data_IF_947443152694
#
_entry.id   IF_947443152694
#
_cell.length_a   1.000
_cell.length_b   1.000
_cell.length_c   1.000
_cell.angle_alpha   90.00
_cell.angle_beta   90.00
_cell.angle_gamma   90.00
#
_symmetry.space_group_name_H-M   'P 1'
#
loop_
_entity.id
_entity.type
_entity.pdbx_description
1 polymer ?
#
# COMPACT_ATOMS: atom_id res chain seq x y z
N UNK A 1 3.31 -26.45 -1.42
CA UNK A 1 1.98 -25.50 -0.65
C UNK A 1 2.55 -23.97 -0.60
N UNK A 2 1.53 -23.36 -1.15
CA UNK A 2 1.84 -21.77 -0.74
C UNK A 2 2.28 -21.01 0.36
N UNK A 3 1.27 -21.60 1.66
CA UNK A 3 1.26 -21.50 2.76
C UNK A 3 2.57 -21.48 3.25
N UNK A 4 2.86 -20.35 4.13
CA UNK A 4 4.23 -19.94 4.94
C UNK A 4 3.48 -19.73 6.23
N UNK A 5 4.67 -20.35 7.36
CA UNK A 5 4.56 -19.96 8.94
C UNK A 5 4.76 -18.27 8.68
N UNK A 6 4.35 -17.96 10.19
CA UNK A 6 4.79 -16.67 9.77
C UNK A 6 6.34 -16.09 9.84
N UNK A 7 6.76 -16.83 10.46
CA UNK A 7 8.51 -16.86 11.19
C UNK A 7 9.67 -17.46 9.57
N UNK A 8 8.62 -18.11 9.01
CA UNK A 8 9.48 -18.87 7.69
C UNK A 8 10.34 -18.15 7.19
N UNK A 9 11.81 -18.03 7.14
CA UNK A 9 12.77 -17.45 6.11
C UNK A 9 12.23 -18.26 4.54
N UNK A 10 11.85 -16.54 3.71
CA UNK A 10 11.07 -17.23 2.24
C UNK A 10 12.48 -15.95 1.27
N UNK A 11 13.40 -16.98 -0.18
CA UNK A 11 13.64 -15.68 -0.64
C UNK A 11 13.09 -16.08 -1.75
N UNK A 12 12.57 -15.05 -2.73
CA UNK A 12 11.89 -15.64 -3.72
C UNK A 12 12.52 -15.19 -5.15
N UNK A 13 14.02 -15.09 -4.91
CA UNK A 13 15.13 -15.18 -6.01
C UNK A 13 15.50 -16.36 -6.06
N UNK A 14 15.62 -17.23 -5.11
CA UNK A 14 16.11 -18.82 -5.27
C UNK A 14 15.12 -19.62 -5.77
N UNK A 15 13.94 -19.45 -6.00
CA UNK A 15 12.70 -20.33 -7.12
C UNK A 15 13.25 -20.39 -8.71
N UNK A 16 13.24 -21.30 -9.41
CA UNK A 16 13.22 -20.92 -10.69
C UNK A 16 12.07 -21.00 -11.19
N UNK A 17 10.89 -21.41 -10.84
CA UNK A 17 9.42 -20.53 -11.47
C UNK A 17 9.44 -19.83 -11.87
N UNK A 18 9.00 -19.00 -12.99
CA UNK A 18 8.83 -17.79 -13.07
C UNK A 18 7.82 -16.79 -12.38
N UNK A 19 7.10 -18.14 -12.23
CA UNK A 19 5.68 -16.94 -11.27
C UNK A 19 5.98 -17.68 -9.83
N UNK A 20 6.14 -16.96 -8.94
CA UNK A 20 6.05 -17.45 -7.30
C UNK A 20 4.83 -17.01 -6.21
N UNK A 21 3.64 -17.98 -6.22
CA UNK A 21 2.58 -17.32 -5.06
C UNK A 21 3.38 -17.81 -3.66
N UNK A 22 2.63 -16.75 -2.60
CA UNK A 22 3.01 -17.15 -1.34
C UNK A 22 1.35 -16.28 -0.38
N UNK A 23 1.23 -16.97 0.13
CA UNK A 23 -0.06 -16.77 1.76
C UNK A 23 0.77 -17.25 2.97
N UNK A 24 0.54 -16.36 3.37
CA UNK A 24 0.87 -16.44 5.29
C UNK A 24 -0.59 -15.51 5.93
N UNK A 25 -0.66 -16.45 6.75
CA UNK A 25 -1.40 -15.27 7.85
C UNK A 25 0.01 -14.52 9.13
N UNK A 26 -0.03 -13.76 8.94
CA UNK A 26 1.05 -12.49 9.60
C UNK A 26 0.00 -11.86 10.73
N UNK A 27 0.94 -11.88 12.08
CA UNK A 27 0.43 -10.80 12.90
C UNK A 27 0.97 -9.67 12.91
N UNK A 28 1.79 -9.38 14.22
CA UNK A 28 2.64 -8.26 14.50
C UNK A 28 3.70 -8.03 13.63
N UNK A 29 3.81 -7.90 12.35
CA UNK A 29 5.38 -8.33 11.49
C UNK A 29 5.70 -6.96 10.54
N UNK A 30 7.13 -7.29 10.91
CA UNK A 30 8.33 -6.50 10.36
C UNK A 30 9.21 -7.39 9.28
N UNK A 31 9.22 -6.99 8.03
CA UNK A 31 10.21 -7.78 7.16
C UNK A 31 11.66 -6.94 7.16
N UNK A 32 11.82 -5.85 7.59
CA UNK A 32 13.16 -5.09 7.49
C UNK A 32 13.17 -4.91 6.12
N UNK A 33 14.19 -4.31 5.75
CA UNK A 33 14.29 -3.54 4.87
C UNK A 33 14.90 -4.13 3.89
N UNK A 34 14.22 -4.83 2.97
CA UNK A 34 15.07 -5.80 1.56
C UNK A 34 14.58 -5.21 0.61
N UNK A 35 15.16 -5.62 -0.41
CA UNK A 35 14.99 -5.98 -2.16
C UNK A 35 14.99 -7.65 -2.72
N UNK A 36 14.28 -7.94 -3.85
CA UNK A 36 14.44 -8.62 -4.66
C UNK A 36 14.36 -8.22 -5.73
N UNK A 37 15.44 -9.13 -7.17
CA UNK A 37 15.12 -9.21 -8.13
C UNK A 37 13.70 -9.04 -8.90
N UNK A 38 13.11 -10.01 -8.24
CA UNK A 38 11.78 -10.00 -9.16
C UNK A 38 10.51 -8.98 -8.80
N UNK A 39 10.08 -8.48 -9.90
CA UNK A 39 8.66 -8.04 -9.49
C UNK A 39 7.64 -8.49 -8.56
N UNK A 40 6.98 -7.46 -7.60
CA UNK A 40 5.93 -8.21 -6.86
C UNK A 40 4.33 -7.25 -6.95
N UNK A 41 3.79 -8.42 -6.65
CA UNK A 41 1.87 -7.97 -6.51
C UNK A 41 1.86 -8.44 -5.32
N UNK A 42 1.38 -7.59 -3.98
CA UNK A 42 1.20 -7.92 -3.03
C UNK A 42 -0.52 -7.30 -2.74
N UNK A 43 -1.03 -7.96 -2.17
CA UNK A 43 -2.54 -7.77 -1.66
C UNK A 43 -2.85 -8.64 -0.44
N UNK A 44 -3.92 -8.32 0.24
CA UNK A 44 -4.33 -8.85 1.16
C UNK A 44 -6.08 -8.86 1.29
N UNK A 45 -6.57 -10.22 1.86
CA UNK A 45 -7.45 -10.78 2.21
C UNK A 45 -8.38 -10.19 3.46
N UNK A 46 -7.73 -9.25 4.56
CA UNK A 46 -7.79 -8.39 5.74
C UNK A 46 -6.78 -8.10 6.14
N UNK A 47 -7.66 -7.22 6.94
CA UNK A 47 -6.08 -6.27 7.60
C UNK A 47 -4.90 -5.50 6.59
N UNK A 48 -4.35 -4.56 7.19
CA UNK A 48 -3.64 -3.44 6.22
C UNK A 48 -2.21 -3.92 6.00
N UNK A 49 -1.55 -3.33 4.99
CA UNK A 49 -0.10 -3.84 4.52
C UNK A 49 0.68 -1.68 4.84
N UNK A 50 0.89 -1.76 5.66
CA UNK A 50 1.97 -0.31 5.26
C UNK A 50 3.28 -0.35 4.50
N UNK A 51 3.61 -0.16 3.34
CA UNK A 51 5.06 -0.48 2.65
C UNK A 51 5.37 1.01 2.91
N UNK A 52 6.99 0.88 3.26
CA UNK A 52 7.98 1.79 3.12
C UNK A 52 8.99 1.78 2.20
N UNK A 53 9.58 2.86 1.52
CA UNK A 53 10.31 2.60 0.04
C UNK A 53 10.54 3.73 0.32
N UNK A 54 12.05 4.14 -0.15
CA UNK A 54 13.20 5.26 0.06
C UNK A 54 12.01 6.39 -0.58
N UNK A 55 12.05 7.46 0.09
CA UNK A 55 10.85 8.67 -0.73
C UNK A 55 9.66 8.55 -0.34
N UNK A 56 9.10 7.00 0.09
CA UNK A 56 7.24 6.65 -0.45
C UNK A 56 7.19 6.40 1.18
N UNK A 57 6.53 6.47 1.03
CA UNK A 57 4.99 5.46 2.22
C UNK A 57 3.97 5.15 1.46
N UNK A 58 3.46 3.94 1.51
CA UNK A 58 2.18 3.38 1.07
C UNK A 58 1.54 2.71 2.22
N UNK A 59 -0.03 2.72 1.65
CA UNK A 59 -0.99 2.07 2.35
C UNK A 59 -2.00 1.29 1.59
N UNK A 60 -1.75 -0.30 1.63
CA UNK A 60 -2.14 -1.47 0.97
C UNK A 60 -3.85 -1.68 2.09
N UNK A 61 -4.74 -1.41 1.77
CA UNK A 61 -5.92 -1.99 2.54
C UNK A 61 -6.67 -3.66 1.67
N UNK A 62 -6.89 -3.87 2.37
CA UNK A 62 -8.23 -5.01 1.61
C UNK A 62 -8.39 -4.25 0.07
N UNK A 63 -9.47 -5.21 -1.00
CA UNK A 63 -9.45 -4.87 -1.93
C UNK A 63 -8.38 -4.11 -2.37
N UNK A 64 -7.44 -4.06 -2.70
CA UNK A 64 -6.11 -3.57 -3.14
C UNK A 64 -5.36 -4.08 -3.56
N UNK A 65 -4.06 -4.12 -4.15
CA UNK A 65 -3.27 -4.50 -5.25
C UNK A 65 -1.60 -3.53 -4.93
N UNK A 66 -0.58 -3.62 -4.37
CA UNK A 66 0.47 -2.83 -4.55
C UNK A 66 1.67 -3.91 -5.61
N UNK A 67 1.64 -3.29 -6.60
CA UNK A 67 2.58 -3.52 -7.45
C UNK A 67 4.56 -2.77 -7.12
N UNK A 68 4.82 -3.62 -6.90
CA UNK A 68 6.42 -3.28 -6.18
C UNK A 68 6.90 -3.86 -7.39
N UNK A 69 7.70 -3.24 -8.26
CA UNK A 69 9.01 -3.34 -8.96
C UNK A 69 10.29 -4.41 -8.58
N UNK A 70 11.12 -5.10 -9.10
CA UNK A 70 11.72 -5.55 -8.67
C UNK A 70 12.89 -4.62 -8.32
N UNK A 71 13.90 -5.06 -7.87
CA UNK A 71 15.21 -4.24 -7.32
C UNK A 71 14.86 -3.07 -6.55
N UNK A 72 13.70 -2.85 -6.46
CA UNK A 72 13.15 -1.82 -5.14
C UNK A 72 13.61 -1.63 -4.15
N UNK A 73 14.13 -1.24 -2.84
CA UNK A 73 14.38 -1.43 -2.01
C UNK A 73 12.99 -0.97 -0.76
N UNK A 74 12.70 -2.32 -0.07
CA UNK A 74 11.32 -1.66 0.43
C UNK A 74 10.75 -2.52 2.10
N UNK A 75 10.14 -2.21 2.81
CA UNK A 75 9.71 -2.64 3.83
C UNK A 75 8.19 -2.74 4.17
N UNK A 76 7.57 -4.25 4.30
CA UNK A 76 6.39 -4.24 4.64
C UNK A 76 6.08 -4.42 6.08
N UNK A 77 5.37 -3.62 6.81
CA UNK A 77 4.74 -3.78 8.71
C UNK A 77 3.33 -3.67 8.46
N UNK A 78 2.93 -4.85 9.20
CA UNK A 78 1.90 -5.36 9.62
C UNK A 78 1.69 -4.98 11.33
N UNK A 79 0.87 -4.16 12.23
CA UNK A 79 0.89 -4.17 13.50
C UNK A 79 -0.34 -5.03 13.68
N UNK A 80 -1.15 -5.15 12.69
CA UNK A 80 -2.83 -6.57 13.57
C UNK A 80 -2.42 -7.88 12.29
N UNK A 81 -3.32 -9.07 12.80
CA UNK A 81 -3.23 -10.24 11.77
C UNK A 81 -3.63 -9.50 10.50
N UNK A 82 -2.80 -10.09 9.65
CA UNK A 82 -3.40 -9.45 8.15
C UNK A 82 -3.14 -10.93 7.14
N UNK A 83 -4.03 -11.18 6.39
CA UNK A 83 -4.12 -12.66 5.45
C UNK A 83 -3.50 -12.07 4.37
N UNK A 84 -1.96 -12.39 4.61
CA UNK A 84 -0.87 -11.66 3.29
C UNK A 84 -1.01 -12.86 2.31
N UNK A 85 -1.22 -12.01 1.11
CA UNK A 85 -0.79 -12.69 -0.39
C UNK A 85 0.28 -11.94 -0.62
N UNK A 86 1.19 -12.57 -1.82
CA UNK A 86 2.12 -12.10 -2.81
C UNK A 86 2.34 -12.94 -3.56
N UNK A 87 2.47 -12.28 -5.28
CA UNK A 87 2.84 -13.23 -6.43
C UNK A 87 4.19 -12.07 -6.22
N UNK A 88 5.19 -13.01 -6.54
CA UNK A 88 6.59 -12.73 -7.25
C UNK A 88 6.69 -12.95 -8.65
N UNK A 89 7.19 -12.12 -9.63
CA UNK A 89 7.15 -12.39 -11.25
C UNK A 89 9.13 -12.28 -11.45
N UNK A 90 9.48 -12.90 -12.27
CA UNK A 90 10.63 -12.60 -12.85
C UNK A 90 10.68 -11.90 -14.00
N UNK A 91 11.54 -11.31 -14.32
CA UNK A 91 11.48 -10.26 -15.72
C UNK A 91 10.26 -10.60 -16.78
N UNK A 92 10.34 -11.35 -17.59
CA UNK A 92 9.38 -11.97 -18.32
C UNK A 92 7.79 -11.85 -18.06
N UNK A 93 7.74 -12.76 -16.91
CA UNK A 93 6.29 -12.16 -16.30
C UNK A 93 5.87 -11.10 -15.97
N UNK A 94 6.61 -10.73 -15.09
CA UNK A 94 6.20 -8.87 -14.90
C UNK A 94 6.03 -7.60 -15.87
N UNK A 95 6.72 -8.18 -17.27
CA UNK A 95 6.86 -7.21 -18.89
C UNK A 95 4.89 -6.27 -18.47
N UNK A 96 5.25 -5.27 -18.54
CA UNK A 96 3.92 -4.33 -18.84
C UNK A 96 3.38 -3.82 -17.43
N UNK A 97 4.08 -4.35 -16.31
CA UNK A 97 3.36 -4.06 -15.25
C UNK A 97 4.30 -2.53 -14.82
N UNK A 98 3.64 -1.82 -13.88
CA UNK A 98 4.08 -0.63 -13.21
C UNK A 98 5.60 -0.56 -12.93
N UNK A 99 6.65 0.38 -13.55
CA UNK A 99 7.75 0.23 -13.14
C UNK A 99 8.57 1.30 -11.91
N UNK A 100 7.08 1.87 -11.12
CA UNK A 100 6.84 2.55 -9.99
C UNK A 100 6.21 1.86 -8.75
N UNK A 101 6.17 1.60 -7.24
CA UNK A 101 5.37 1.26 -6.79
C UNK A 101 4.40 1.98 -6.70
N UNK A 102 3.34 1.38 -7.28
CA UNK A 102 1.46 1.64 -7.88
C UNK A 102 0.75 1.15 -6.68
N UNK A 103 -0.22 1.41 -6.41
CA UNK A 103 -1.93 0.91 -5.86
C UNK A 103 -2.83 0.54 -6.61
N UNK A 104 -3.23 -0.47 -7.30
CA UNK A 104 -4.11 -0.99 -8.12
C UNK A 104 -5.78 -1.18 -7.30
N UNK A 105 -6.33 -1.17 -7.89
CA UNK A 105 -8.15 -1.71 -7.78
C UNK A 105 -7.96 -2.99 -7.93
N UNK A 106 -8.53 -3.42 -7.01
CA UNK A 106 -9.03 -4.84 -7.33
C UNK A 106 -10.28 -5.49 -7.18
N UNK A 107 -10.64 -5.76 -8.83
CA UNK A 107 -12.09 -6.23 -9.30
C UNK A 107 -12.14 -7.65 -8.90
N UNK A 108 -13.36 -7.89 -8.44
CA UNK A 108 -13.66 -9.65 -8.03
C UNK A 108 -13.07 -10.70 -9.00
N UNK A 109 -12.86 -10.22 -10.48
CA UNK A 109 -11.92 -11.03 -11.15
C UNK A 109 -10.58 -11.08 -10.85
N UNK A 110 -9.96 -10.09 -11.05
CA UNK A 110 -8.45 -9.86 -10.82
C UNK A 110 -8.18 -10.41 -9.77
N UNK A 111 -9.12 -10.31 -8.18
CA UNK A 111 -8.97 -10.85 -7.07
C UNK A 111 -8.94 -12.43 -6.87
N UNK A 112 -9.71 -13.26 -7.37
CA UNK A 112 -9.63 -14.44 -8.03
C UNK A 112 -8.63 -14.75 -8.78
N UNK A 113 -8.33 -14.52 -9.65
CA UNK A 113 -6.92 -14.28 -10.38
C UNK A 113 -5.37 -14.51 -9.71
N UNK A 114 -5.14 -13.59 -8.46
CA UNK A 114 -4.45 -13.04 -7.94
C UNK A 114 -4.64 -14.79 -7.05
N UNK A 115 -5.39 -14.92 -6.11
CA UNK A 115 -5.89 -15.61 -5.07
C UNK A 115 -4.97 -17.16 -5.39
N UNK A 116 -5.62 -17.58 -7.08
CA UNK A 116 -5.28 -18.85 -7.44
C UNK A 116 -3.49 -18.77 -8.28
N UNK A 117 -3.10 -17.73 -7.81
CA UNK A 117 -1.59 -17.74 -8.16
C UNK A 117 -0.95 -18.01 -6.95
N UNK A 118 -1.09 -17.20 -6.14
CA UNK A 118 -1.15 -16.84 -4.80
C UNK A 118 -0.87 -18.41 -4.16
N UNK A 119 -1.64 -19.13 -4.43
CA UNK A 119 -1.82 -20.60 -4.03
C UNK A 119 -1.24 -21.58 -4.57
N UNK A 120 -0.79 -21.13 -5.57
CA UNK A 120 -0.23 -22.18 -6.46
C UNK A 120 0.77 -22.98 -6.49
N UNK A 121 1.17 -24.51 -6.14
CA UNK A 121 2.20 -25.01 -6.36
C UNK A 121 3.76 -24.28 -6.20
N UNK A 122 4.82 -24.27 -6.21
CA UNK A 122 5.77 -23.42 -6.46
C UNK A 122 6.50 -24.12 -7.76
N UNK A 123 6.07 -25.98 -8.38
CA UNK A 123 6.87 -26.29 -9.63
C UNK A 123 5.61 -26.14 -10.03
N UNK A 124 4.47 -25.61 -10.19
CA UNK A 124 3.54 -24.77 -11.13
C UNK A 124 4.03 -24.77 -12.71
N UNK A 125 3.38 -25.33 -13.72
CA UNK A 125 3.74 -24.76 -15.14
C UNK A 125 3.24 -23.70 -15.36
N UNK A 126 4.04 -22.39 -15.29
CA UNK A 126 3.49 -21.08 -16.14
C UNK A 126 3.87 -20.88 -17.56
N UNK A 127 4.47 -21.92 -18.24
CA UNK A 127 4.97 -21.85 -19.76
C UNK A 127 3.67 -21.96 -20.34
N UNK A 128 2.67 -23.11 -20.16
CA UNK A 128 2.17 -24.17 -20.80
C UNK A 128 0.78 -24.13 -20.01
N UNK A 129 -0.06 -24.23 -20.96
CA UNK A 129 -1.75 -24.76 -20.16
C UNK A 129 -3.03 -23.50 -19.27
N UNK A 130 -3.22 -24.27 -18.68
CA UNK A 130 -4.38 -23.47 -17.98
C UNK A 130 -3.38 -22.07 -16.98
N UNK A 131 -2.41 -22.64 -16.42
CA UNK A 131 -1.82 -21.57 -16.05
C UNK A 131 -0.81 -20.49 -16.71
N UNK A 132 -0.66 -20.67 -17.56
CA UNK A 132 -0.17 -19.61 -18.72
C UNK A 132 -1.57 -18.85 -19.37
N UNK A 133 -2.40 -19.05 -19.50
CA UNK A 133 -3.89 -18.15 -19.77
C UNK A 133 -3.91 -17.56 -18.17
N UNK A 134 -3.90 -17.81 -17.24
CA UNK A 134 -3.84 -17.45 -16.01
C UNK A 134 -3.53 -16.18 -15.91
N UNK A 135 -2.14 -16.41 -15.86
CA UNK A 135 -0.63 -15.41 -16.02
C UNK A 135 -1.36 -13.90 -16.70
N UNK A 136 -1.85 -14.83 -17.74
CA UNK A 136 -2.12 -13.45 -19.46
C UNK A 136 -3.08 -12.73 -18.95
N UNK A 137 -3.79 -13.51 -18.59
CA UNK A 137 -5.50 -12.61 -17.72
C UNK A 137 -4.87 -11.72 -16.90
N UNK A 138 -4.40 -12.52 -15.77
CA UNK A 138 -4.22 -11.58 -14.59
C UNK A 138 -2.99 -10.24 -14.54
N UNK A 139 -2.85 -10.43 -16.19
CA UNK A 139 -1.86 -9.23 -16.14
C UNK A 139 -2.37 -8.44 -16.73
N UNK A 140 -3.24 -8.47 -17.96
CA UNK A 140 -4.48 -7.53 -18.57
C UNK A 140 -5.03 -7.43 -17.69
N UNK A 141 -5.48 -7.60 -16.09
CA UNK A 141 -6.26 -7.04 -15.34
C UNK A 141 -5.36 -5.81 -15.06
N UNK A 142 -4.25 -6.38 -14.28
CA UNK A 142 -3.44 -5.65 -13.65
C UNK A 142 -2.98 -3.97 -14.13
N UNK A 143 -2.94 -4.35 -15.87
CA UNK A 143 -2.62 -3.13 -16.80
C UNK A 143 -3.57 -2.80 -16.37
N UNK A 144 -5.13 -3.09 -16.42
CA UNK A 144 -6.20 -1.72 -16.84
C UNK A 144 -6.75 -1.62 -15.45
N UNK A 145 -6.53 -2.02 -14.61
CA UNK A 145 -6.52 -1.67 -13.27
C UNK A 145 -6.28 -0.14 -12.95
N UNK A 146 -7.37 0.44 -12.32
CA UNK A 146 -7.74 1.89 -11.85
C UNK A 146 -6.00 2.11 -10.59
N UNK A 147 -5.75 3.45 -11.06
CA UNK A 147 -4.55 3.28 -10.00
C UNK A 147 -5.30 4.30 -8.69
N UNK A 148 -4.79 3.90 -7.55
CA UNK A 148 -5.30 4.38 -6.09
C UNK A 148 -4.31 5.57 -5.88
N UNK A 149 -4.86 6.47 -5.17
CA UNK A 149 -4.08 7.55 -4.27
C UNK A 149 -3.64 7.13 -2.86
N UNK A 150 -3.23 5.53 -3.11
CA UNK A 150 -2.97 5.23 -1.36
C UNK A 150 -1.11 5.36 -0.93
N UNK A 151 -0.60 6.29 -1.62
CA UNK A 151 0.81 7.01 -1.35
C UNK A 151 1.28 8.01 -1.09
N UNK A 152 2.21 8.19 0.05
CA UNK A 152 2.56 9.24 0.59
C UNK A 152 4.00 9.38 0.19
N UNK A 153 4.46 10.51 -0.96
CA UNK A 153 5.73 11.28 -0.99
C UNK A 153 5.94 11.37 0.15
N UNK A 154 7.56 10.85 0.43
CA UNK A 154 7.95 11.70 1.79
C UNK A 154 9.02 13.06 1.72
N UNK A 155 9.24 13.93 2.28
CA UNK A 155 10.14 15.13 1.97
C UNK A 155 11.42 14.40 2.32
N UNK A 156 12.30 15.30 1.69
CA UNK A 156 13.67 14.81 2.17
C UNK A 156 14.98 15.81 2.85
N UNK A 157 14.00 17.14 2.70
CA UNK A 157 14.50 18.26 3.49
C UNK A 157 14.89 17.26 4.91
N UNK A 158 16.27 17.38 5.56
CA UNK A 158 16.40 17.59 6.88
C UNK A 158 15.63 18.22 7.99
N UNK A 159 15.72 19.20 7.67
CA UNK A 159 14.01 20.15 8.35
C UNK A 159 12.92 19.78 8.50
N UNK A 160 12.68 18.54 7.14
CA UNK A 160 11.36 17.80 7.88
C UNK A 160 11.33 16.61 8.39
N UNK A 161 12.90 16.35 8.71
CA UNK A 161 12.50 14.53 9.03
C UNK A 161 11.45 15.04 10.80
N UNK A 162 11.77 15.41 11.52
CA UNK A 162 10.74 15.25 12.34
C UNK A 162 9.39 14.69 11.73
N UNK A 163 8.77 15.39 10.62
CA UNK A 163 7.85 15.03 10.22
C UNK A 163 7.53 14.06 9.32
N UNK A 164 8.19 13.16 8.94
CA UNK A 164 8.66 11.53 8.50
C UNK A 164 8.77 10.71 9.82
N UNK A 165 9.66 11.24 10.85
CA UNK A 165 9.46 10.22 11.80
C UNK A 165 8.49 10.04 12.47
N UNK A 166 7.54 11.36 12.79
CA UNK A 166 6.20 11.50 13.48
C UNK A 166 5.14 10.83 12.20
N UNK A 167 5.24 10.40 12.00
CA UNK A 167 4.26 9.88 10.78
C UNK A 167 2.86 9.28 10.93
N UNK A 168 3.26 8.66 12.66
CA UNK A 168 1.89 8.05 13.27
C UNK A 168 1.09 9.11 14.26
N UNK A 169 1.12 10.21 13.88
CA UNK A 169 0.63 11.21 14.54
C UNK A 169 0.04 12.23 13.63
N UNK A 170 -1.14 13.04 14.00
CA UNK A 170 -1.85 14.20 12.92
C UNK A 170 -0.41 15.04 13.17
N UNK A 171 -0.24 15.31 10.98
CA UNK A 171 0.29 16.06 11.19
C UNK A 171 0.44 17.70 11.42
N UNK A 172 1.08 18.70 12.31
CA UNK A 172 0.72 19.89 12.97
C UNK A 172 0.58 20.82 11.62
N UNK A 173 -0.02 21.82 12.04
CA UNK A 173 -0.46 22.48 10.86
C UNK A 173 0.91 23.63 10.50
N UNK A 174 0.80 24.54 9.54
CA UNK A 174 1.85 24.71 8.75
C UNK A 174 3.01 25.98 8.96
N UNK A 175 2.02 26.73 10.07
CA UNK A 175 2.52 27.66 11.16
C UNK A 175 3.71 26.64 11.93
N UNK A 176 3.15 25.93 12.42
CA UNK A 176 3.71 25.12 13.71
C UNK A 176 5.09 24.64 12.99
N UNK A 177 4.90 24.10 11.96
CA UNK A 177 5.81 22.67 11.55
C UNK A 177 6.82 23.99 10.75
N UNK A 178 6.61 24.57 10.30
CA UNK A 178 7.63 26.38 10.22
C UNK A 178 8.58 26.57 11.24
N UNK A 179 7.90 26.55 12.35
CA UNK A 179 8.33 27.30 13.88
C UNK A 179 9.35 25.84 13.78
N UNK A 180 8.79 24.31 14.58
CA UNK A 180 9.33 23.26 14.66
C UNK A 180 10.83 23.32 13.75
N UNK A 181 10.70 23.66 12.57
CA UNK A 181 11.79 23.63 11.58
C UNK A 181 12.96 24.50 11.48
N UNK A 182 12.34 25.56 12.07
CA UNK A 182 13.46 27.06 12.12
C UNK A 182 13.27 27.63 10.98
N UNK A 183 12.33 27.62 9.79
CA UNK A 183 11.82 28.09 8.80
C UNK A 183 10.92 28.93 8.82
N UNK A 184 10.13 29.68 7.66
CA UNK A 184 9.01 30.41 6.89
C UNK A 184 7.78 29.26 6.47
N UNK A 185 7.04 29.64 6.46
CA UNK A 185 5.98 28.83 5.89
C UNK A 185 6.31 28.94 4.65
N UNK A 186 6.62 29.92 3.90
CA UNK A 186 7.14 29.85 2.05
C UNK A 186 8.08 29.15 2.02
N UNK A 187 9.05 29.13 3.24
CA UNK A 187 10.33 27.63 2.87
C UNK A 187 9.54 26.44 2.48
N UNK A 188 8.91 26.08 3.77
CA UNK A 188 8.31 25.32 3.82
C UNK A 188 7.39 24.30 2.97
N UNK A 189 6.77 25.60 2.32
CA UNK A 189 5.63 25.04 1.29
C UNK A 189 6.96 24.73 -0.32
N UNK A 190 8.06 25.73 -0.66
CA UNK A 190 8.71 25.17 -1.74
C UNK A 190 9.44 23.98 -1.31
N UNK A 191 10.01 23.24 -0.07
CA UNK A 191 10.57 22.17 -0.11
C UNK A 191 9.74 21.18 -0.20
N UNK A 192 8.79 21.08 0.44
CA UNK A 192 7.25 20.17 -0.13
C UNK A 192 7.15 20.22 -1.62
N UNK A 193 6.70 21.10 -2.30
CA UNK A 193 6.71 21.15 -3.50
C UNK A 193 7.87 20.33 -4.37
N UNK A 194 9.11 21.08 -3.82
CA UNK A 194 10.23 20.10 -4.60
C UNK A 194 10.19 18.68 -4.42
N UNK A 195 10.29 17.89 -2.98
CA UNK A 195 10.05 16.89 -2.57
C UNK A 195 9.52 15.71 -3.24
N UNK A 196 8.14 16.53 -2.92
CA UNK A 196 6.79 15.86 -3.31
C UNK A 196 5.67 15.95 -4.38
N UNK A 197 5.89 16.77 -4.68
CA UNK A 197 5.58 17.34 -5.54
C UNK A 197 4.31 18.20 -5.24
N UNK A 198 3.69 18.06 -3.93
CA UNK A 198 2.29 18.30 -3.53
C UNK A 198 3.07 19.62 -2.62
N UNK A 199 1.59 20.74 -1.98
CA UNK A 199 2.20 21.93 -1.01
C UNK A 199 1.50 20.99 0.27
N UNK A 200 2.29 21.46 1.06
CA UNK A 200 1.89 21.08 2.77
C UNK A 200 0.53 20.46 3.18
N UNK A 201 -0.77 21.47 2.80
CA UNK A 201 -1.89 20.90 3.26
C UNK A 201 -2.42 20.12 1.99
N UNK A 202 -1.79 19.76 0.68
CA UNK A 202 -2.39 18.62 -0.03
C UNK A 202 -1.60 17.16 0.54
N UNK A 203 -0.63 17.31 1.26
CA UNK A 203 0.23 16.56 1.80
C UNK A 203 -0.43 15.70 3.22
N UNK A 204 -0.53 16.70 3.95
CA UNK A 204 -1.56 16.64 5.29
C UNK A 204 -2.82 15.82 4.80
N UNK A 205 -3.42 16.46 4.02
CA UNK A 205 -4.91 15.54 3.88
C UNK A 205 -4.52 14.56 3.01
N UNK A 206 -3.37 13.93 2.36
CA UNK A 206 -3.25 12.77 1.70
C UNK A 206 -2.93 11.90 2.74
N UNK A 207 -2.12 12.33 3.72
CA UNK A 207 -1.63 11.81 4.88
C UNK A 207 -3.06 11.40 5.70
N UNK A 208 -4.35 12.34 5.95
CA UNK A 208 -5.46 11.78 6.73
C UNK A 208 -6.16 10.92 5.94
N UNK A 209 -6.00 10.87 4.76
CA UNK A 209 -6.76 9.73 4.11
C UNK A 209 -6.27 8.48 4.49
N UNK A 210 -5.19 8.26 4.45
CA UNK A 210 -4.27 6.93 4.54
C UNK A 210 -4.74 6.38 5.98
N UNK A 211 -4.28 7.53 6.63
CA UNK A 211 -4.53 6.84 7.85
C UNK A 211 -6.25 7.02 8.67
N UNK A 212 -6.87 7.47 7.95
CA UNK A 212 -8.40 7.28 7.83
C UNK A 212 -8.50 5.95 7.08
N UNK A 213 -8.07 5.21 5.96
CA UNK A 213 -8.31 3.78 5.20
C UNK A 213 -7.51 2.92 6.47
N UNK A 214 -6.20 3.14 7.48
CA UNK A 214 -5.78 2.12 7.81
C UNK A 214 -6.59 1.93 9.22
N UNK A 215 -7.69 3.19 10.00
CA UNK A 215 -8.57 3.16 10.94
C UNK A 215 -9.80 2.29 10.93
N UNK A 216 -10.48 2.47 9.32
CA UNK A 216 -11.61 1.96 8.91
C UNK A 216 -11.27 0.38 8.83
N UNK A 217 -9.91 0.18 7.92
CA UNK A 217 -9.77 -1.62 7.93
C UNK A 217 -9.39 -2.06 9.63
N UNK A 218 -9.57 -1.60 10.43
CA UNK A 218 -9.47 -1.77 12.07
C UNK A 218 -11.02 -1.56 12.52
N UNK A 219 -12.03 -1.32 12.13
CA UNK A 219 -13.37 -1.44 12.16
C UNK A 219 -13.60 -0.32 13.47
N UNK A 220 -12.60 0.84 13.11
CA UNK A 220 -12.77 1.99 14.20
C UNK A 220 -13.53 2.69 14.17
N UNK A 221 -14.22 3.33 14.91
CA UNK A 221 -16.06 4.21 15.27
C UNK A 221 -15.47 5.61 14.34
N UNK A 222 -16.34 5.96 13.27
CA UNK A 222 -15.84 7.13 12.68
C UNK A 222 -16.09 8.09 13.52
N UNK A 223 -16.37 8.20 14.64
CA UNK A 223 -16.02 9.16 15.78
C UNK A 223 -14.49 9.30 16.20
N UNK A 224 -14.21 8.54 16.85
CA UNK A 224 -12.88 8.39 17.16
C UNK A 224 -11.77 8.60 15.96
N UNK A 225 -12.40 8.06 14.39
CA UNK A 225 -11.30 8.22 13.40
C UNK A 225 -11.54 10.14 13.20
N UNK A 226 -12.65 10.75 13.20
CA UNK A 226 -12.89 12.09 13.13
C UNK A 226 -12.22 12.98 13.82
N UNK A 227 -12.15 12.29 15.80
CA UNK A 227 -11.25 13.23 16.56
C UNK A 227 -9.50 12.74 16.41
N UNK A 228 -9.50 11.62 16.06
CA UNK A 228 -7.58 11.45 15.25
C UNK A 228 -7.11 12.48 14.97
N UNK A 229 -8.24 12.21 13.74
CA UNK A 229 -7.83 13.39 12.48
C UNK A 229 -7.90 14.48 12.43
N UNK A 230 -8.53 15.14 13.55
CA UNK A 230 -8.51 16.77 13.80
C UNK A 230 -9.65 17.11 12.94
N UNK A 231 -11.12 16.35 12.68
CA UNK A 231 -12.11 16.96 12.36
C UNK A 231 -12.99 17.45 13.55
N UNK A 232 -13.40 18.71 13.20
CA UNK A 232 -14.58 18.89 14.11
C UNK A 232 -16.02 18.00 14.01
N UNK A 233 -16.32 17.53 13.77
CA UNK A 233 -17.34 16.21 13.58
C UNK A 233 -17.68 14.99 13.08
N UNK A 234 -17.88 14.28 12.96
CA UNK A 234 -17.99 12.91 11.73
C UNK A 234 -18.30 13.55 10.59
N UNK A 235 -19.47 14.64 10.47
CA UNK A 235 -20.03 15.35 9.15
C UNK A 235 -18.90 15.58 8.58
N UNK A 236 -17.91 16.25 8.86
CA UNK A 236 -16.24 17.05 8.24
C UNK A 236 -15.58 16.06 7.81
N UNK A 237 -15.55 14.82 8.79
CA UNK A 237 -14.51 13.95 8.38
C UNK A 237 -15.78 13.09 6.70
N UNK A 238 -16.35 12.49 7.14
CA UNK A 238 -17.42 12.02 6.02
C UNK A 238 -17.02 13.15 4.73
N UNK A 239 -17.43 13.98 4.43
CA UNK A 239 -17.08 14.77 3.50
C UNK A 239 -15.99 15.26 2.88
N UNK A 240 -14.79 15.54 3.67
CA UNK A 240 -13.58 15.13 3.55
C UNK A 240 -13.28 13.96 2.41
N UNK A 241 -13.17 12.62 3.21
CA UNK A 241 -13.25 11.24 2.75
C UNK A 241 -13.64 11.11 1.79
N UNK A 242 -15.21 11.35 1.43
CA UNK A 242 -15.57 11.26 0.17
C UNK A 242 -15.53 12.03 -0.83
N UNK A 243 -15.22 13.31 -0.70
CA UNK A 243 -14.01 14.31 -1.45
C UNK A 243 -12.53 13.58 -2.00
N UNK A 244 -11.60 12.81 -1.69
CA UNK A 244 -10.85 11.98 -1.56
C UNK A 244 -11.15 11.10 -2.41
N UNK A 245 -11.71 10.12 -2.02
CA UNK A 245 -12.17 8.69 -2.66
C UNK A 245 -13.42 8.50 -3.52
N UNK A 246 -14.12 9.47 -3.54
CA UNK A 246 -15.67 9.43 -4.18
C UNK A 246 -16.99 8.31 -3.31
N UNK A 247 -16.56 7.91 -2.37
CA UNK A 247 -17.22 7.18 -1.74
C UNK A 247 -17.30 7.33 -0.07
N UNK A 248 -18.60 7.40 0.76
CA UNK A 248 -18.59 7.50 2.04
C UNK A 248 -17.67 6.31 2.66
N UNK A 249 -17.07 6.53 3.61
CA UNK A 249 -16.59 5.71 4.79
C UNK A 249 -17.12 4.37 5.05
N UNK A 250 -18.79 4.52 5.02
CA UNK A 250 -19.68 3.03 5.40
C UNK A 250 -19.58 2.01 3.79
N UNK A 251 -19.42 3.33 2.74
CA UNK A 251 -19.42 2.44 1.40
C UNK A 251 -17.84 1.86 1.13
N UNK A 252 -16.86 2.85 2.02
CA UNK A 252 -15.67 1.95 1.62
C UNK A 252 -15.56 1.30 2.24
N UNK A 253 -15.81 0.93 3.27
CA UNK A 253 -15.72 -0.01 4.50
C UNK A 253 -16.06 -1.57 3.98
N UNK A 254 -17.11 -1.73 3.56
CA UNK A 254 -18.13 -2.61 2.66
C UNK A 254 -17.84 -3.08 1.54
N UNK A 255 -17.25 -2.63 0.88
CA UNK A 255 -16.14 -3.27 -0.51
C UNK A 255 -15.19 -3.18 0.14
N UNK A 256 -14.51 -3.12 0.73
CA UNK A 256 -12.91 -3.71 1.38
C UNK A 256 -13.36 -5.07 2.14
N UNK A 257 -14.27 -5.34 2.86
CA UNK A 257 -14.79 -6.62 3.38
C UNK A 257 -15.34 -7.86 2.68
N UNK A 258 -14.40 -8.43 1.78
CA UNK A 258 -15.22 -9.71 1.10
C UNK A 258 -16.53 -10.48 1.79
N UNK A 259 -17.52 -10.55 1.54
CA UNK A 259 -18.51 -11.34 2.07
C UNK A 259 -18.28 -12.95 2.12
#
# INVERSE_FOLDING_TARGET
>A
MAWLAPDSAFDPDTHPAPVIGICSALGDHDSGNHWHVRGQVLFTRQGCVRIDSPGLLCLLPPSRAACIPGGLAHRARMRETVDYRSVYLDATAAQGLPEQVTILDVNPLLRELLERIAQAPFDSDWRHGANHHLLGLCRAELQSAQRQPMLLPLPRDRRLARLVDGLDRLPPALGELARQAGASEKTIGRLMRRDTGMSYQQWRQQWRLLRAVERLALNVPLGEIADELGFASDSAFIAFFRGMTGLTPGVWSRAATPG
#
